data_IF_924721839849
#
_entry.id   IF_924721839849
#
_cell.length_a   1.000
_cell.length_b   1.000
_cell.length_c   1.000
_cell.angle_alpha   90.00
_cell.angle_beta   90.00
_cell.angle_gamma   90.00
#
_symmetry.space_group_name_H-M   'P 1'
#
loop_
_entity.id
_entity.type
_entity.pdbx_description
1 polymer ?
#
# COMPACT_ATOMS: atom_id res chain seq x y z
N UNK A 1 22.75 13.77 -13.61
CA UNK A 1 21.53 14.19 -12.93
C UNK A 1 20.71 12.92 -12.44
N UNK A 2 21.11 12.91 -11.21
CA UNK A 2 20.02 11.10 -11.18
C UNK A 2 18.78 11.46 -10.99
N UNK A 3 18.24 10.57 -11.96
CA UNK A 3 16.22 10.80 -12.26
C UNK A 3 15.75 10.57 -10.98
N UNK A 4 14.99 11.65 -10.76
CA UNK A 4 13.93 11.68 -9.86
C UNK A 4 13.09 10.14 -9.61
N UNK A 5 12.89 9.31 -8.29
CA UNK A 5 12.65 7.97 -8.02
C UNK A 5 12.01 8.14 -7.38
N UNK A 6 10.63 7.35 -7.53
CA UNK A 6 9.18 7.18 -6.75
C UNK A 6 9.27 5.75 -6.38
N UNK A 7 8.68 5.66 -5.27
CA UNK A 7 9.27 4.20 -4.70
C UNK A 7 7.70 3.82 -3.80
N UNK A 8 7.34 2.72 -3.34
CA UNK A 8 6.81 2.44 -2.33
C UNK A 8 7.42 1.69 -0.92
N UNK A 9 7.24 2.20 -0.08
CA UNK A 9 8.26 2.07 1.32
C UNK A 9 7.11 1.46 2.23
N UNK A 10 7.49 -0.06 2.14
CA UNK A 10 7.16 -0.42 3.63
C UNK A 10 8.03 -0.86 4.72
N UNK A 11 7.33 -0.45 5.82
CA UNK A 11 7.92 -0.33 6.97
C UNK A 11 6.63 -0.79 8.29
N UNK A 12 7.21 -1.62 9.13
CA UNK A 12 6.88 -2.45 10.27
C UNK A 12 7.67 -2.27 11.10
N UNK A 13 7.70 -0.59 11.41
CA UNK A 13 8.19 0.24 12.62
C UNK A 13 6.99 0.77 13.61
N UNK A 14 6.83 0.19 14.25
CA UNK A 14 5.94 0.73 15.05
C UNK A 14 5.42 2.35 15.90
N UNK A 15 7.13 2.87 15.46
CA UNK A 15 7.66 4.48 15.86
C UNK A 15 7.39 5.00 14.54
N UNK A 16 7.37 4.33 13.27
CA UNK A 16 7.10 5.37 12.23
C UNK A 16 5.61 5.58 12.08
N UNK A 17 4.57 3.89 12.19
CA UNK A 17 3.14 4.70 12.16
C UNK A 17 2.72 5.28 13.16
N UNK A 18 2.94 5.59 14.58
CA UNK A 18 2.99 6.42 15.49
C UNK A 18 3.18 8.48 15.08
N UNK A 19 4.40 7.93 14.55
CA UNK A 19 4.80 9.45 13.82
C UNK A 19 3.90 9.85 13.00
N UNK A 20 3.00 8.90 11.75
CA UNK A 20 1.98 8.62 10.99
C UNK A 20 0.78 9.26 11.61
N UNK A 21 0.59 8.61 12.68
CA UNK A 21 -0.72 8.64 14.03
C UNK A 21 -0.88 10.15 14.09
N UNK A 22 0.05 10.84 14.85
CA UNK A 22 0.17 11.59 15.12
C UNK A 22 0.03 12.91 13.94
N UNK A 23 0.49 13.11 13.01
CA UNK A 23 1.08 13.65 11.93
C UNK A 23 -1.00 14.08 11.49
N UNK A 24 -1.56 12.80 11.48
CA UNK A 24 -2.31 12.67 10.54
C UNK A 24 -4.02 12.89 11.40
N UNK A 25 -3.61 12.83 12.96
CA UNK A 25 -4.38 12.63 14.15
C UNK A 25 -5.48 11.32 13.65
N UNK A 26 -4.85 10.58 13.42
CA UNK A 26 -5.66 9.26 13.00
C UNK A 26 -4.83 8.40 14.09
N UNK A 27 -5.64 7.65 15.60
CA UNK A 27 -4.86 6.86 16.29
C UNK A 27 -4.50 5.85 16.00
N UNK A 28 -3.03 5.44 16.42
CA UNK A 28 -3.10 4.01 15.88
C UNK A 28 -4.04 3.20 17.27
N UNK A 29 -5.11 2.31 16.22
CA UNK A 29 -6.00 1.43 17.07
C UNK A 29 -5.14 0.53 17.76
N UNK A 30 -5.82 -0.16 18.76
CA UNK A 30 -5.47 -1.30 18.84
C UNK A 30 -5.36 -2.83 18.39
N UNK A 31 -4.73 -3.53 19.22
CA UNK A 31 -4.41 -4.70 18.04
C UNK A 31 -5.94 -5.50 17.20
N UNK A 32 -6.97 -5.82 18.52
CA UNK A 32 -8.17 -5.95 18.75
C UNK A 32 -8.73 -5.51 17.87
N UNK A 33 -8.98 -3.79 17.32
CA UNK A 33 -10.06 -3.08 16.39
C UNK A 33 -9.07 -2.97 15.37
N UNK A 34 -7.57 -3.27 15.19
CA UNK A 34 -6.97 -3.34 13.70
C UNK A 34 -7.51 -4.66 13.24
N UNK A 35 -7.51 -6.02 14.27
CA UNK A 35 -8.05 -7.17 13.15
C UNK A 35 -9.23 -7.29 12.81
N UNK A 36 -10.26 -6.74 13.48
CA UNK A 36 -11.80 -5.77 13.17
C UNK A 36 -12.02 -5.28 12.03
N UNK A 37 -11.15 -4.29 11.74
CA UNK A 37 -11.43 -3.38 10.55
C UNK A 37 -10.66 -3.76 9.39
N UNK A 38 -9.50 -4.81 9.48
CA UNK A 38 -8.64 -5.52 8.46
C UNK A 38 -9.84 -6.35 7.51
N UNK A 39 -10.59 -7.35 8.86
CA UNK A 39 -11.48 -8.50 8.86
C UNK A 39 -12.85 -7.89 7.78
N UNK A 40 -13.34 -6.61 8.34
CA UNK A 40 -14.18 -5.88 7.53
C UNK A 40 -13.70 -5.54 5.73
N UNK A 41 -12.27 -5.34 5.65
CA UNK A 41 -12.10 -4.88 4.22
C UNK A 41 -11.63 -6.02 3.61
N UNK A 42 -11.55 -7.53 4.06
CA UNK A 42 -11.22 -8.63 3.53
C UNK A 42 -12.23 -9.17 2.14
N UNK A 43 -13.75 -8.39 2.26
CA UNK A 43 -14.45 -8.38 1.37
C UNK A 43 -14.47 -7.84 0.00
N UNK A 44 -14.06 -6.61 0.38
CA UNK A 44 -12.99 -5.93 -0.68
C UNK A 44 -12.03 -5.64 -1.34
N UNK A 45 -10.91 -6.35 -0.72
CA UNK A 45 -9.79 -7.11 -1.05
C UNK A 45 -9.75 -8.55 -1.78
N UNK A 46 -10.92 -9.53 -1.43
CA UNK A 46 -11.55 -10.54 -1.84
C UNK A 46 -12.23 -10.27 -3.58
N UNK A 47 -12.70 -8.70 -3.71
CA UNK A 47 -13.29 -8.37 -4.48
C UNK A 47 -12.18 -7.69 -5.74
N UNK A 48 -11.38 -7.33 -4.74
CA UNK A 48 -10.03 -6.70 -5.99
C UNK A 48 -9.27 -7.66 -6.59
N UNK A 49 -9.29 -8.98 -5.68
CA UNK A 49 -8.60 -10.15 -6.38
C UNK A 49 -9.33 -10.77 -7.06
N UNK A 50 -10.28 -10.85 -7.11
CA UNK A 50 -11.38 -11.30 -8.41
C UNK A 50 -11.52 -10.21 -9.76
N UNK A 51 -11.22 -9.03 -9.53
CA UNK A 51 -11.28 -8.34 -10.69
C UNK A 51 -9.75 -8.68 -11.30
N UNK A 52 -8.39 -8.59 -10.29
CA UNK A 52 -7.17 -8.85 -10.90
C UNK A 52 -7.06 -10.03 -11.75
N UNK A 53 -7.52 -10.88 -11.13
CA UNK A 53 -7.88 -12.57 -12.09
C UNK A 53 -8.89 -12.70 -13.52
N UNK A 54 -10.21 -12.06 -13.18
CA UNK A 54 -10.57 -11.81 -14.02
C UNK A 54 -10.67 -10.84 -15.81
N UNK A 55 -10.36 -9.59 -14.88
CA UNK A 55 -10.11 -8.66 -16.22
C UNK A 55 -8.01 -8.60 -16.36
N UNK A 56 -7.45 -8.71 -15.53
CA UNK A 56 -5.92 -8.79 -15.38
C UNK A 56 -5.43 -9.98 -15.93
N UNK A 57 -6.13 -11.30 -16.04
CA UNK A 57 -5.59 -12.19 -16.03
C UNK A 57 -4.25 -13.03 -14.92
N UNK A 58 -4.28 -12.67 -13.85
CA UNK A 58 -3.81 -13.11 -12.99
C UNK A 58 -3.92 -14.19 -12.54
N UNK A 59 -3.15 -14.85 -12.76
CA UNK A 59 -3.76 -16.46 -11.65
C UNK A 59 -3.18 -16.04 -10.33
N UNK A 60 -3.74 -17.50 -9.09
CA UNK A 60 -3.26 -17.69 -8.03
C UNK A 60 -1.94 -18.30 -8.10
N UNK A 61 -1.18 -17.78 -7.36
CA UNK A 61 0.27 -18.27 -7.16
C UNK A 61 0.07 -19.27 -6.32
N UNK A 62 0.70 -20.91 -6.61
CA UNK A 62 0.45 -21.67 -5.69
C UNK A 62 1.16 -21.73 -4.25
N UNK A 63 0.52 -21.48 -3.02
CA UNK A 63 1.01 -21.45 -1.80
C UNK A 63 0.45 -22.04 -0.80
N UNK A 64 1.40 -23.32 0.18
CA UNK A 64 1.07 -24.03 0.93
C UNK A 64 0.44 -22.75 2.58
N UNK A 65 0.72 -21.74 2.40
CA UNK A 65 0.75 -21.15 3.56
C UNK A 65 -0.59 -20.55 3.99
N UNK A 66 -0.80 -21.01 4.42
CA UNK A 66 -2.71 -20.95 4.65
C UNK A 66 -2.85 -19.17 5.77
N UNK A 67 -1.60 -18.73 6.20
CA UNK A 67 -1.68 -17.50 6.59
C UNK A 67 -1.82 -16.02 5.70
N UNK A 68 -2.11 -16.56 4.39
CA UNK A 68 -2.13 -15.34 3.27
C UNK A 68 -3.73 -15.61 2.68
N UNK A 69 -4.04 -14.32 2.97
CA UNK A 69 -5.68 -14.30 2.49
C UNK A 69 -5.56 -14.60 1.10
N UNK A 70 -4.84 -14.34 0.25
CA UNK A 70 -4.46 -14.56 -1.48
C UNK A 70 -3.16 -13.83 -1.71
N UNK A 71 -2.42 -14.86 -2.65
CA UNK A 71 -1.10 -14.84 -2.88
C UNK A 71 -1.54 -14.88 -4.69
N UNK A 72 -1.39 -14.05 -5.16
CA UNK A 72 -1.91 -13.55 -6.82
C UNK A 72 0.06 -13.71 -7.96
N UNK A 73 -0.17 -13.81 -9.19
CA UNK A 73 1.09 -14.12 -9.71
C UNK A 73 0.42 -12.67 -10.83
N UNK A 74 1.08 -12.17 -11.44
CA UNK A 74 0.80 -11.09 -12.58
C UNK A 74 1.52 -11.91 -14.22
N UNK A 75 0.89 -12.18 -14.94
CA UNK A 75 1.52 -12.54 -16.05
C UNK A 75 2.20 -11.21 -16.53
N UNK A 76 3.47 -11.59 -17.62
CA UNK A 76 4.76 -10.54 -17.76
C UNK A 76 3.61 -9.54 -18.37
N UNK A 77 3.73 -8.09 -17.57
CA UNK A 77 3.16 -7.00 -18.09
C UNK A 77 4.09 -6.42 -19.56
N UNK A 78 5.26 -6.75 -19.01
CA UNK A 78 6.45 -6.62 -20.73
C UNK A 78 6.43 -7.81 -21.26
N UNK A 79 6.07 -6.72 -22.52
CA UNK A 79 6.78 -8.37 -23.14
C UNK A 79 7.35 -7.90 -24.50
N UNK A 80 8.52 -8.74 -24.88
CA UNK A 80 9.91 -8.17 -26.17
C UNK A 80 8.57 -8.33 -27.45
N UNK A 81 9.31 -7.71 -28.36
CA UNK A 81 8.85 -7.10 -29.49
C UNK A 81 8.83 -8.91 -30.30
N UNK A 82 9.38 -9.73 -29.62
CA UNK A 82 8.97 -11.20 -30.10
C UNK A 82 7.80 -12.13 -29.39
N UNK A 83 6.91 -11.04 -28.09
CA UNK A 83 5.99 -11.60 -28.00
C UNK A 83 6.17 -12.14 -26.70
N UNK A 84 7.39 -12.53 -26.12
CA UNK A 84 7.87 -13.02 -24.91
C UNK A 84 7.80 -12.32 -23.69
N UNK A 85 7.66 -12.61 -22.54
CA UNK A 85 7.76 -11.90 -21.28
C UNK A 85 9.26 -11.61 -21.33
N UNK A 86 9.33 -10.07 -21.11
CA UNK A 86 9.84 -9.07 -20.36
C UNK A 86 10.59 -8.60 -19.51
N UNK A 87 10.17 -9.00 -18.51
CA UNK A 87 10.25 -8.33 -17.28
C UNK A 87 9.39 -9.65 -16.16
N UNK A 88 10.59 -9.67 -14.75
CA UNK A 88 9.92 -10.17 -13.35
C UNK A 88 8.54 -10.20 -13.72
N UNK A 89 7.75 -11.45 -13.34
CA UNK A 89 6.17 -11.49 -12.48
C UNK A 89 6.37 -11.59 -11.34
N UNK A 90 5.17 -10.21 -10.63
CA UNK A 90 4.88 -9.56 -9.61
C UNK A 90 4.09 -10.84 -8.60
N UNK A 91 4.70 -10.96 -7.70
CA UNK A 91 3.65 -11.81 -6.59
C UNK A 91 3.14 -11.09 -5.75
N UNK A 92 1.95 -11.02 -5.17
CA UNK A 92 1.43 -9.89 -4.93
C UNK A 92 0.54 -10.84 -3.48
N UNK A 93 1.30 -10.84 -2.60
CA UNK A 93 0.82 -11.73 -1.03
C UNK A 93 0.10 -10.64 -0.32
N UNK A 94 -1.21 -11.59 0.56
CA UNK A 94 -1.64 -10.11 1.72
C UNK A 94 -1.87 -11.51 2.73
N UNK A 95 -1.75 -10.64 3.98
CA UNK A 95 -1.91 -11.82 4.90
C UNK A 95 -3.61 -11.90 5.03
N UNK A 96 -3.56 -13.17 6.14
CA UNK A 96 -5.41 -13.23 6.56
C UNK A 96 -5.45 -12.21 7.95
N UNK A 97 -4.32 -11.96 8.67
CA UNK A 97 -3.92 -11.18 9.54
C UNK A 97 -3.52 -9.95 9.84
N UNK A 98 -3.75 -8.63 10.20
CA UNK A 98 -2.71 -7.65 9.91
C UNK A 98 -1.59 -7.76 10.48
N UNK A 99 -1.61 -8.73 11.68
CA UNK A 99 -0.70 -8.45 12.67
C UNK A 99 0.33 -9.12 11.85
N UNK A 100 0.23 -9.83 10.68
CA UNK A 100 1.34 -10.46 10.14
C UNK A 100 2.03 -9.49 9.29
N UNK A 101 1.86 -8.28 9.06
CA UNK A 101 2.45 -7.38 8.69
C UNK A 101 3.95 -6.78 9.96
N UNK A 102 3.71 -6.99 11.10
CA UNK A 102 4.63 -6.51 12.11
C UNK A 102 5.42 -7.91 12.26
N UNK A 103 5.25 -9.21 12.07
CA UNK A 103 5.96 -10.54 12.01
C UNK A 103 7.54 -10.66 11.42
N UNK A 104 8.62 -10.37 12.32
CA UNK A 104 9.79 -10.30 12.40
C UNK A 104 10.24 -11.36 10.85
N UNK A 105 9.50 -12.17 10.88
CA UNK A 105 10.05 -13.67 10.08
C UNK A 105 9.49 -13.64 8.72
N UNK A 106 8.25 -12.34 8.81
CA UNK A 106 7.84 -12.18 7.34
C UNK A 106 7.64 -10.69 6.65
N UNK A 107 9.13 -9.99 7.91
CA UNK A 107 9.30 -8.73 6.81
C UNK A 107 9.83 -8.14 5.68
N UNK A 108 10.67 -9.32 5.64
CA UNK A 108 11.24 -9.84 4.13
C UNK A 108 10.72 -9.91 2.88
N UNK A 109 9.55 -10.98 3.48
CA UNK A 109 8.85 -10.97 2.64
C UNK A 109 7.42 -9.76 1.78
N UNK A 110 7.31 -8.60 3.15
CA UNK A 110 6.47 -7.83 2.81
C UNK A 110 7.66 -6.66 1.97
N UNK A 111 8.90 -6.59 2.53
CA UNK A 111 9.61 -6.10 1.41
C UNK A 111 9.44 -6.26 -0.07
N UNK A 112 10.05 -7.38 -0.59
CA UNK A 112 10.02 -8.07 -1.36
C UNK A 112 8.41 -7.56 -2.42
N UNK A 113 7.59 -7.73 -1.54
CA UNK A 113 6.56 -7.40 -2.69
C UNK A 113 6.44 -5.66 -2.86
N UNK A 114 5.96 -5.49 -1.44
CA UNK A 114 5.90 -3.74 -1.96
C UNK A 114 7.05 -2.61 -2.44
N UNK A 115 8.76 -3.29 -1.90
CA UNK A 115 9.47 -2.70 -2.32
C UNK A 115 10.31 -2.94 -3.68
N UNK A 116 9.27 -3.30 -4.68
CA UNK A 116 9.55 -4.43 -6.01
C UNK A 116 9.46 -3.19 -6.93
N UNK A 117 10.17 -2.72 -8.00
CA UNK A 117 9.82 -1.72 -8.82
C UNK A 117 8.72 -2.21 -9.98
N UNK A 118 8.18 -3.49 -10.16
CA UNK A 118 6.95 -4.00 -10.18
C UNK A 118 5.70 -3.73 -9.57
N UNK A 119 5.91 -3.78 -8.38
CA UNK A 119 4.94 -3.50 -7.89
C UNK A 119 4.37 -1.81 -8.03
N UNK A 120 5.53 -1.26 -8.19
CA UNK A 120 5.63 0.86 -8.28
C UNK A 120 5.25 0.94 -9.90
N UNK A 121 5.58 0.17 -10.51
CA UNK A 121 5.21 0.21 -12.32
C UNK A 121 3.95 -0.29 -12.76
N UNK A 122 3.19 -1.49 -11.60
CA UNK A 122 1.93 -2.08 -11.98
C UNK A 122 1.00 -1.04 -11.70
N UNK A 123 1.24 -0.60 -10.24
CA UNK A 123 0.15 0.13 -9.32
C UNK A 123 -0.02 1.55 -10.09
N UNK A 124 0.07 1.89 -11.06
CA UNK A 124 0.55 3.03 -11.86
C UNK A 124 -0.57 2.69 -13.31
N UNK A 125 -0.64 1.40 -13.52
CA UNK A 125 -1.16 0.88 -14.91
C UNK A 125 -2.42 -0.24 -14.05
N UNK A 126 -2.60 -0.51 -13.05
CA UNK A 126 -3.40 -1.78 -12.52
C UNK A 126 -3.94 -1.26 -11.79
N UNK A 127 -5.13 -0.05 -11.83
CA UNK A 127 -6.39 0.08 -10.81
C UNK A 127 -6.43 -0.41 -9.68
N UNK A 128 -6.96 -1.81 -9.61
CA UNK A 128 -7.21 -2.54 -8.57
C UNK A 128 -5.82 -3.13 -7.21
N UNK A 129 -4.34 -2.60 -8.32
CA UNK A 129 -2.86 -2.74 -7.28
C UNK A 129 -3.30 -1.51 -6.26
N UNK A 130 -3.41 0.00 -7.05
CA UNK A 130 -3.39 1.17 -6.75
C UNK A 130 -4.39 1.25 -5.58
N UNK A 131 -5.59 0.22 -5.95
CA UNK A 131 -6.57 0.42 -4.42
C UNK A 131 -6.49 -0.57 -3.24
N UNK A 132 -5.49 -1.51 -3.84
CA UNK A 132 -4.88 -2.56 -2.35
C UNK A 132 -3.85 -1.34 -2.10
N UNK A 133 -3.12 -0.71 -2.42
CA UNK A 133 -2.26 0.34 -1.52
C UNK A 133 -2.81 0.83 -0.84
N UNK A 134 -3.78 1.85 -1.42
CA UNK A 134 -4.49 2.78 -0.88
C UNK A 134 -5.24 2.25 0.44
N UNK A 135 -5.66 1.34 0.35
CA UNK A 135 -7.02 0.44 1.20
C UNK A 135 -5.50 0.06 2.36
N UNK A 136 -4.96 0.20 2.03
CA UNK A 136 -3.74 -0.67 3.04
C UNK A 136 -3.49 0.62 4.08
N UNK A 137 -2.98 1.75 3.23
CA UNK A 137 -2.64 3.02 3.47
C UNK A 137 -3.86 3.64 5.03
N UNK A 138 -4.98 2.86 4.71
CA UNK A 138 -5.96 3.72 5.38
C UNK A 138 -6.02 2.78 6.60
N UNK A 139 -6.33 1.42 6.21
CA UNK A 139 -5.80 0.36 7.47
C UNK A 139 -5.15 0.66 8.25
N UNK A 140 -3.65 1.17 7.94
CA UNK A 140 -3.00 1.07 8.68
C UNK A 140 -1.58 2.31 8.09
N UNK A 141 -1.69 3.58 8.97
CA UNK A 141 -1.11 4.59 8.40
C UNK A 141 -0.03 4.12 8.61
N UNK A 142 0.85 4.83 7.34
CA UNK A 142 2.72 4.55 7.70
C UNK A 142 3.01 3.53 7.92
N UNK A 143 2.48 1.96 7.70
CA UNK A 143 3.06 0.95 7.07
C UNK A 143 3.25 0.81 5.59
N UNK A 144 2.73 1.21 4.90
CA UNK A 144 3.23 1.16 3.33
C UNK A 144 2.75 3.25 2.84
N UNK A 145 4.11 3.50 2.17
CA UNK A 145 3.88 5.37 2.00
C UNK A 145 4.62 5.31 0.39
N UNK A 146 3.98 6.15 -0.18
CA UNK A 146 4.96 6.60 -1.54
C UNK A 146 5.88 7.37 -1.05
N UNK A 147 7.39 7.13 -1.49
CA UNK A 147 8.33 8.32 -1.42
C UNK A 147 8.48 8.83 -2.97
N UNK A 148 8.58 10.06 -2.96
CA UNK A 148 9.46 10.67 -3.85
C UNK A 148 10.67 11.30 -3.61
N UNK A 149 12.26 10.84 -4.06
CA UNK A 149 13.48 11.05 -3.65
C UNK A 149 13.81 12.08 -4.92
N UNK A 150 14.30 13.29 -4.60
CA UNK A 150 15.25 14.01 -5.68
C UNK A 150 16.23 14.45 -4.87
N UNK A 151 17.32 14.56 -5.65
CA UNK A 151 19.00 14.53 -5.12
C UNK A 151 19.04 16.39 -5.48
N UNK A 152 19.06 17.48 -4.75
CA UNK A 152 19.57 18.71 -4.67
C UNK A 152 20.79 18.88 -4.30
N UNK A 153 21.90 19.56 -4.61
CA UNK A 153 23.35 20.33 -4.13
C UNK A 153 23.23 20.09 -2.81
N UNK A 154 22.59 20.99 -2.29
CA UNK A 154 22.44 20.29 -0.55
C UNK A 154 21.95 19.50 0.35
N UNK A 155 21.08 18.65 -0.42
CA UNK A 155 20.78 17.30 0.46
C UNK A 155 19.89 16.35 -0.43
N UNK A 156 19.74 15.34 0.24
CA UNK A 156 18.52 14.37 -0.45
C UNK A 156 17.36 15.34 -0.01
N UNK A 157 16.23 15.20 -0.46
CA UNK A 157 14.65 15.78 -0.26
C UNK A 157 14.32 14.21 -0.98
N UNK A 158 13.15 13.92 0.93
CA UNK A 158 12.11 12.93 0.01
C UNK A 158 10.61 13.52 0.90
N UNK A 159 10.05 13.47 -0.43
CA UNK A 159 8.44 13.98 -0.35
C UNK A 159 7.54 13.07 0.28
N UNK A 160 7.33 12.17 0.84
CA UNK A 160 6.47 10.82 1.19
C UNK A 160 5.35 10.97 1.60
N UNK A 161 4.40 10.37 0.94
CA UNK A 161 2.98 9.95 1.14
C UNK A 161 2.27 9.58 1.96
N UNK A 162 1.63 9.29 3.01
CA UNK A 162 1.26 8.63 3.90
C UNK A 162 -0.26 7.94 3.72
N UNK A 163 -1.17 9.07 3.52
CA UNK A 163 -2.12 8.79 2.69
C UNK A 163 -2.99 9.07 1.34
N UNK A 164 -4.06 7.89 0.82
CA UNK A 164 -4.23 7.65 -0.20
C UNK A 164 -4.92 9.79 -0.87
N UNK A 165 -5.04 9.84 -2.09
CA UNK A 165 -5.87 11.12 -3.13
C UNK A 165 -7.06 11.14 -2.04
N UNK A 166 -7.67 12.24 -1.72
CA UNK A 166 -8.62 12.94 -1.80
C UNK A 166 -9.78 12.69 -2.11
N UNK A 167 -10.11 12.53 -3.41
CA UNK A 167 -10.38 11.70 -4.64
C UNK A 167 -10.68 10.60 -4.71
N UNK A 168 -9.30 9.79 -4.08
CA UNK A 168 -9.83 8.26 -3.98
C UNK A 168 -10.62 7.95 -2.58
N UNK A 169 -10.87 8.25 -1.60
CA UNK A 169 -11.27 8.81 -0.42
C UNK A 169 -12.55 8.76 -0.48
N UNK A 170 -13.22 10.06 -1.39
CA UNK A 170 -14.64 10.49 -1.56
C UNK A 170 -15.04 9.56 -3.00
N UNK A 171 -14.16 9.13 -3.71
CA UNK A 171 -14.73 8.12 -4.64
C UNK A 171 -15.41 6.96 -3.78
N UNK A 172 -14.79 6.37 -3.05
CA UNK A 172 -14.82 4.95 -2.41
C UNK A 172 -15.64 5.14 -0.82
N UNK A 173 -16.28 6.48 -0.72
CA UNK A 173 -17.20 6.79 1.01
C UNK A 173 -17.72 5.68 1.48
N UNK A 174 -18.53 4.71 0.58
CA UNK A 174 -19.38 3.84 1.00
C UNK A 174 -19.13 3.00 1.54
N UNK A 175 -17.67 2.50 0.93
CA UNK A 175 -17.18 1.29 1.02
C UNK A 175 -15.92 1.41 2.25
N UNK A 176 -15.51 2.82 2.48
CA UNK A 176 -14.77 2.79 3.78
C UNK A 176 -15.54 3.03 5.03
N UNK A 177 -17.06 3.61 4.57
CA UNK A 177 -17.79 3.92 5.87
C UNK A 177 -17.93 2.71 6.76
N UNK A 178 -18.35 1.48 5.64
CA UNK A 178 -18.85 0.32 6.24
C UNK A 178 -17.25 -0.65 7.16
N UNK A 179 -16.46 -0.06 6.42
CA UNK A 179 -14.84 -0.81 7.11
C UNK A 179 -14.13 -0.24 8.50
N UNK A 180 -14.59 1.60 8.39
CA UNK A 180 -14.08 2.30 9.29
C UNK A 180 -14.98 2.86 10.37
N UNK A 181 -16.06 2.93 9.79
CA UNK A 181 -17.64 3.70 10.37
C UNK A 181 -17.31 5.08 10.22
N UNK A 182 -18.20 6.16 10.46
CA UNK A 182 -18.52 7.24 10.53
C UNK A 182 -17.24 7.98 10.97
N UNK A 183 -16.80 8.03 12.47
CA UNK A 183 -15.61 8.65 12.85
C UNK A 183 -14.39 9.09 12.32
N UNK A 184 -14.38 7.43 11.84
CA UNK A 184 -12.97 7.34 11.39
C UNK A 184 -12.45 7.65 9.84
N UNK A 185 -13.72 7.05 9.08
CA UNK A 185 -13.56 7.99 7.95
C UNK A 185 -14.10 9.15 7.82
N UNK A 186 -14.38 10.26 8.49
CA UNK A 186 -13.92 11.82 8.76
C UNK A 186 -12.70 12.26 9.02
N UNK A 187 -12.10 11.21 9.77
CA UNK A 187 -10.90 11.72 10.07
C UNK A 187 -9.90 11.40 8.66
N UNK A 188 -9.86 10.27 7.75
CA UNK A 188 -9.20 9.96 7.11
C UNK A 188 -9.51 11.09 5.80
N UNK A 189 -10.86 11.17 5.55
CA UNK A 189 -11.32 12.08 4.46
C UNK A 189 -10.50 13.43 4.93
N UNK A 190 -10.45 14.09 6.39
CA UNK A 190 -10.16 15.05 6.37
C UNK A 190 -8.80 15.27 6.38
N UNK A 191 -7.82 14.22 6.83
CA UNK A 191 -6.52 14.17 6.63
C UNK A 191 -5.47 14.06 5.50
N UNK A 192 -6.37 13.17 4.17
CA UNK A 192 -6.07 13.36 3.52
C UNK A 192 -6.49 14.37 2.01
N UNK A 193 -7.35 15.40 2.73
CA UNK A 193 -7.55 16.82 2.08
C UNK A 193 -6.08 17.91 2.48
N UNK A 194 -5.82 17.43 3.59
CA UNK A 194 -4.68 18.81 4.29
C UNK A 194 -3.59 18.03 3.68
N UNK A 195 -2.39 18.56 2.73
CA UNK A 195 -0.89 18.46 2.38
C UNK A 195 -0.50 18.61 3.38
N UNK A 196 0.08 19.30 5.00
CA UNK A 196 0.17 19.27 5.94
C UNK A 196 0.08 18.04 6.93
N UNK A 197 -1.48 17.61 6.69
CA UNK A 197 -1.00 15.36 7.31
C UNK A 197 -0.87 14.78 6.30
N UNK A 198 -1.22 14.85 5.25
CA UNK A 198 -0.76 14.04 4.30
C UNK A 198 0.45 13.38 3.40
N UNK A 199 1.15 14.14 3.81
CA UNK A 199 2.68 14.07 2.78
C UNK A 199 3.66 14.18 3.84
N UNK A 200 5.05 14.38 3.95
CA UNK A 200 6.00 14.59 4.46
C UNK A 200 7.45 14.69 4.26
N UNK A 201 8.02 15.83 4.55
CA UNK A 201 9.13 16.17 4.13
C UNK A 201 10.37 15.49 4.80
N UNK A 202 11.55 14.62 4.66
CA UNK A 202 12.62 14.41 4.87
C UNK A 202 13.49 15.28 4.30
N UNK A 203 14.57 15.87 4.91
CA UNK A 203 15.97 16.58 4.14
C UNK A 203 16.99 15.48 4.80
N UNK A 204 17.55 14.60 4.23
CA UNK A 204 19.04 14.07 4.10
C UNK A 204 20.31 14.89 3.75
N UNK A 205 20.85 15.52 4.61
CA UNK A 205 22.23 16.26 4.78
C UNK A 205 23.20 15.37 3.87
N UNK A 206 24.06 16.15 3.52
CA UNK A 206 25.15 15.18 2.84
C UNK A 206 26.56 15.47 3.51
#
# INVERSE_FOLDING_TARGET
>A
MARPRTEVIFSSDVRNMDDWARRTHIPLTTADALGATYARAHRWLQALRLTLVREYKWSDAPTPDHRLLFSLETSSIWRSSAGLPAGPQLILQLPVHASSFFSPERRVQWQIVFHSDTFESVRKICPPVNDILNLIQCLLTGLVTISFEERLPEGTYRTIRGLPPVEWITQNEKDLLKIFGPDHYRALARASRDTQSSFKLEVVPH
#
